data_IF_669419818018
#
_entry.id   IF_669419818018
#
_cell.length_a   1.000
_cell.length_b   1.000
_cell.length_c   1.000
_cell.angle_alpha   90.00
_cell.angle_beta   90.00
_cell.angle_gamma   90.00
#
_symmetry.space_group_name_H-M   'P 1'
#
loop_
_entity.id
_entity.type
_entity.pdbx_description
1 polymer ?
#
# COMPACT_ATOMS: atom_id res chain seq x y z
N UNK A 1 2.96 6.17 -5.22
CA UNK A 1 1.96 5.68 -4.50
C UNK A 1 2.26 4.25 -4.98
N UNK A 2 2.27 3.67 -3.63
CA UNK A 2 3.56 2.72 -4.04
C UNK A 2 3.60 1.36 -4.72
N UNK A 3 4.13 0.07 -4.59
CA UNK A 3 3.52 -0.87 -5.46
C UNK A 3 2.85 -2.12 -4.90
N UNK A 4 1.80 -1.87 -5.68
CA UNK A 4 -0.02 -2.72 -5.32
C UNK A 4 0.43 -4.30 -5.19
N UNK A 5 1.37 -4.62 -5.72
CA UNK A 5 1.74 -6.47 -5.57
C UNK A 5 3.06 -6.55 -4.93
N UNK A 6 3.61 -5.74 -4.59
CA UNK A 6 4.68 -5.66 -3.38
C UNK A 6 4.26 -5.93 -2.33
N UNK A 7 3.19 -5.15 -1.99
CA UNK A 7 2.21 -5.01 -0.71
C UNK A 7 1.19 -6.61 -0.87
N UNK A 8 1.18 -6.80 -1.91
CA UNK A 8 -0.07 -8.07 -1.91
C UNK A 8 0.96 -9.28 -1.28
N UNK A 9 2.51 -9.33 -1.85
CA UNK A 9 3.25 -10.51 -2.08
C UNK A 9 3.45 -10.41 -0.60
N UNK A 10 4.18 -9.60 -0.12
CA UNK A 10 4.60 -8.86 1.43
C UNK A 10 3.62 -9.48 2.54
N UNK A 11 2.37 -9.50 1.93
CA UNK A 11 1.03 -9.72 3.11
C UNK A 11 0.66 -11.44 3.00
N UNK A 12 0.71 -11.90 2.17
CA UNK A 12 1.23 -13.47 1.96
C UNK A 12 2.24 -13.68 3.01
N UNK A 13 3.65 -13.51 2.79
CA UNK A 13 4.82 -13.97 3.41
C UNK A 13 4.75 -13.54 4.88
N UNK A 14 4.07 -12.22 5.50
CA UNK A 14 3.85 -11.83 6.79
C UNK A 14 2.20 -13.22 7.74
N UNK A 15 1.44 -13.13 6.92
CA UNK A 15 0.24 -14.22 6.80
C UNK A 15 1.01 -15.76 7.40
N UNK A 16 2.18 -16.15 6.76
CA UNK A 16 3.17 -17.35 6.97
C UNK A 16 3.92 -17.17 8.26
N UNK A 17 4.25 -16.12 8.71
CA UNK A 17 4.98 -15.95 9.83
C UNK A 17 4.39 -15.54 10.67
N UNK A 18 3.09 -15.67 10.94
CA UNK A 18 2.18 -15.40 12.20
C UNK A 18 1.77 -16.62 12.49
N UNK A 19 1.22 -16.71 14.21
CA UNK A 19 0.69 -17.61 14.66
C UNK A 19 -0.45 -17.94 14.43
N UNK A 20 -1.10 -19.15 14.51
CA UNK A 20 -2.15 -20.28 13.95
C UNK A 20 -3.48 -19.00 14.21
N UNK A 21 -3.64 -18.62 15.41
CA UNK A 21 -5.01 -18.16 15.60
C UNK A 21 -4.97 -16.52 15.22
N UNK A 22 -3.60 -15.97 15.07
CA UNK A 22 -3.88 -15.03 14.01
C UNK A 22 -3.93 -14.83 12.60
N UNK A 23 -3.22 -16.04 11.80
CA UNK A 23 -3.69 -16.56 10.45
C UNK A 23 -4.99 -16.81 10.09
N UNK A 24 -5.50 -17.16 11.19
CA UNK A 24 -6.63 -17.79 10.93
C UNK A 24 -8.14 -16.87 10.82
N UNK A 25 -7.66 -15.74 11.81
CA UNK A 25 -8.66 -14.47 11.77
C UNK A 25 -8.53 -13.60 10.39
N UNK A 26 -7.00 -13.44 9.84
CA UNK A 26 -6.68 -13.03 8.86
C UNK A 26 -7.35 -13.65 7.76
N UNK A 27 -7.07 -15.18 7.63
CA UNK A 27 -7.99 -15.85 6.42
C UNK A 27 -9.65 -16.07 6.00
N UNK A 28 -10.00 -15.94 7.44
CA UNK A 28 -11.88 -15.82 7.60
C UNK A 28 -11.95 -14.37 6.85
N UNK A 29 -11.56 -13.38 6.82
CA UNK A 29 -11.17 -12.03 6.47
C UNK A 29 -10.18 -11.43 5.27
N UNK A 30 -10.16 -12.64 4.31
CA UNK A 30 -9.19 -12.31 3.42
C UNK A 30 -8.94 -10.98 2.69
N UNK A 31 -10.20 -10.47 2.34
CA UNK A 31 -11.06 -9.28 1.20
C UNK A 31 -10.21 -7.98 2.34
N UNK A 32 -10.77 -8.30 3.37
CA UNK A 32 -10.35 -6.78 3.65
C UNK A 32 -8.80 -6.77 4.68
N UNK A 33 -8.35 -7.86 4.93
CA UNK A 33 -6.60 -8.27 5.07
C UNK A 33 -6.36 -7.65 3.65
N UNK A 34 -6.56 -7.86 2.30
CA UNK A 34 -6.03 -8.30 1.56
C UNK A 34 -6.64 -6.01 0.87
N UNK A 35 -7.16 -5.47 1.24
CA UNK A 35 -7.51 -4.37 0.98
C UNK A 35 -7.06 -3.67 2.03
N UNK A 36 -6.49 -3.71 2.91
CA UNK A 36 -5.86 -3.26 4.07
C UNK A 36 -4.06 -2.99 3.80
N UNK A 37 -4.34 -4.11 2.98
CA UNK A 37 -2.05 -4.14 2.39
C UNK A 37 -2.12 -2.98 1.74
N UNK A 38 -3.11 -2.33 1.52
CA UNK A 38 -3.21 -0.74 0.65
C UNK A 38 -2.84 -0.06 1.87
N UNK A 39 -3.76 -0.20 2.87
CA UNK A 39 -3.33 1.10 3.85
C UNK A 39 -4.32 2.40 3.43
N UNK A 40 -3.86 3.42 3.53
CA UNK A 40 -4.84 4.84 3.18
C UNK A 40 -4.16 5.11 1.65
N UNK A 41 -3.88 4.11 1.05
CA UNK A 41 -3.08 4.85 -0.64
C UNK A 41 -5.12 4.36 -0.91
N UNK A 42 -5.93 3.38 -0.93
CA UNK A 42 -7.14 3.27 -1.12
C UNK A 42 -8.22 4.69 -1.66
N UNK A 43 -7.82 5.72 -1.16
CA UNK A 43 -8.11 7.09 -0.47
C UNK A 43 -8.05 8.05 -1.92
N UNK A 44 -6.64 7.69 -2.33
CA UNK A 44 -6.64 8.84 -3.44
C UNK A 44 -7.15 8.55 -4.68
N UNK A 45 -7.72 7.28 -4.92
CA UNK A 45 -8.83 6.96 -6.01
C UNK A 45 -9.75 7.56 -5.71
N UNK A 46 -10.32 8.30 -4.80
CA UNK A 46 -11.51 9.40 -4.50
C UNK A 46 -11.68 10.06 -5.33
N UNK A 47 -11.84 10.26 -6.99
CA UNK A 47 -12.13 11.59 -7.09
C UNK A 47 -10.04 12.44 -7.77
N UNK A 48 -9.47 11.32 -7.82
CA UNK A 48 -7.69 11.84 -7.98
C UNK A 48 -7.90 13.06 -8.86
N UNK A 49 -8.36 13.78 -9.69
CA UNK A 49 -7.81 14.28 -10.27
C UNK A 49 -7.60 16.03 -9.94
N UNK A 50 -8.09 16.08 -8.36
CA UNK A 50 -8.14 17.00 -7.21
C UNK A 50 -8.11 17.01 -6.36
N UNK A 51 -7.12 17.29 -5.43
CA UNK A 51 -7.25 17.31 -3.76
C UNK A 51 -8.64 17.33 -3.35
N UNK A 52 -9.58 16.48 -2.36
CA UNK A 52 -10.30 16.36 -1.63
C UNK A 52 -10.11 16.02 -0.51
N UNK A 53 -11.65 15.60 0.35
CA UNK A 53 -11.72 15.87 1.73
C UNK A 53 -11.30 14.20 2.45
N UNK A 54 -11.43 13.69 1.08
CA UNK A 54 -11.19 12.03 1.55
C UNK A 54 -9.63 11.74 1.31
N UNK A 55 -8.84 11.95 -0.24
CA UNK A 55 -7.93 11.52 -0.73
C UNK A 55 -7.15 12.42 0.22
N UNK A 56 -7.33 13.61 0.42
CA UNK A 56 -6.69 14.72 1.66
C UNK A 56 -6.12 14.10 2.42
N UNK A 57 -7.18 13.24 3.73
CA UNK A 57 -6.53 11.98 4.40
C UNK A 57 -5.57 11.51 4.10
N UNK A 58 -5.73 10.67 2.76
CA UNK A 58 -4.74 9.93 2.45
C UNK A 58 -3.62 10.34 2.53
N UNK A 59 -3.07 11.41 1.82
CA UNK A 59 -2.15 12.57 1.98
C UNK A 59 -1.46 12.63 3.25
N UNK A 60 -2.00 13.36 4.08
CA UNK A 60 -1.66 13.40 5.59
C UNK A 60 -1.50 12.27 6.50
N UNK A 61 -1.63 11.50 6.12
CA UNK A 61 -1.64 9.81 6.98
C UNK A 61 -0.58 9.19 6.43
N UNK A 62 0.45 9.81 5.43
CA UNK A 62 1.62 9.98 5.25
C UNK A 62 2.63 10.56 5.52
N UNK A 63 2.61 12.09 6.47
CA UNK A 63 3.23 13.25 6.45
C UNK A 63 3.42 12.71 8.02
N UNK A 64 2.49 12.04 8.70
CA UNK A 64 2.53 12.45 10.13
C UNK A 64 2.63 11.31 10.93
N UNK A 65 3.00 11.36 12.15
CA UNK A 65 3.28 10.01 12.80
C UNK A 65 1.90 8.89 12.82
N UNK A 66 2.26 7.92 12.15
CA UNK A 66 0.91 6.86 12.53
C UNK A 66 0.92 6.66 13.88
N UNK A 67 1.08 6.83 14.44
CA UNK A 67 0.49 6.62 16.25
C UNK A 67 -0.93 6.74 16.65
N UNK A 68 -1.16 7.76 16.15
CA UNK A 68 -2.59 8.44 16.41
C UNK A 68 -3.91 8.05 15.03
N UNK A 69 -2.81 7.50 14.19
CA UNK A 69 -3.76 6.93 13.50
C UNK A 69 -4.15 5.05 13.84
N UNK A 70 -2.94 4.56 14.46
CA UNK A 70 -3.39 3.33 15.35
C UNK A 70 -3.98 3.41 16.15
N UNK A 71 -4.18 4.38 16.92
CA UNK A 71 -4.57 4.25 18.59
C UNK A 71 -6.00 4.68 18.35
N UNK A 72 -6.44 5.41 16.95
CA UNK A 72 -8.16 5.75 16.73
C UNK A 72 -8.54 4.24 16.19
N UNK A 73 -8.30 3.25 15.58
CA UNK A 73 -7.89 2.12 14.83
C UNK A 73 -8.19 1.20 15.88
N UNK A 74 -7.33 1.22 16.98
CA UNK A 74 -7.72 0.08 17.97
C UNK A 74 -9.09 0.79 18.55
N UNK A 75 -9.94 1.77 19.36
CA UNK A 75 -11.06 2.20 19.66
C UNK A 75 -11.70 1.42 18.38
N UNK A 76 -11.63 2.26 17.16
CA UNK A 76 -12.62 1.59 15.95
C UNK A 76 -12.94 0.12 16.20
N UNK A 77 -11.82 -0.78 16.22
CA UNK A 77 -11.94 -2.07 16.04
C UNK A 77 -12.42 -2.60 17.18
N UNK A 78 -12.37 -1.63 18.80
CA UNK A 78 -13.54 -2.47 20.04
C UNK A 78 -14.62 -2.10 19.59
N UNK A 79 -14.70 -1.15 18.79
CA UNK A 79 -16.44 -0.76 18.49
C UNK A 79 -17.39 -1.31 17.26
N UNK A 80 -15.89 -1.81 16.76
CA UNK A 80 -17.03 -2.68 15.33
C UNK A 80 -18.34 -3.51 15.72
N UNK A 81 -18.83 -3.65 14.89
CA UNK A 81 -20.20 -4.52 14.73
C UNK A 81 -19.47 -5.51 14.62
N UNK A 82 -18.16 -5.91 13.61
CA UNK A 82 -18.16 -7.32 13.20
C UNK A 82 -16.20 -7.48 14.24
N UNK A 83 -15.85 -7.02 15.32
CA UNK A 83 -14.16 -7.09 15.58
C UNK A 83 -13.73 -7.93 14.91
N UNK A 84 -13.68 -8.86 14.17
CA UNK A 84 -12.79 -9.72 13.90
C UNK A 84 -12.54 -9.62 12.03
N UNK A 85 -13.61 -8.95 11.21
CA UNK A 85 -13.38 -7.68 10.47
C UNK A 85 -12.17 -6.84 10.38
N UNK A 86 -13.05 -6.14 11.42
CA UNK A 86 -12.58 -4.77 11.38
C UNK A 86 -10.75 -4.92 12.12
N UNK A 87 -10.22 -6.22 12.35
CA UNK A 87 -8.66 -6.52 12.80
C UNK A 87 -8.12 -6.88 11.79
N UNK A 88 -9.16 -7.88 10.81
CA UNK A 88 -8.19 -8.29 9.40
C UNK A 88 -7.58 -6.94 8.75
N UNK A 89 -8.57 -5.99 8.84
CA UNK A 89 -8.33 -4.63 7.92
C UNK A 89 -7.41 -4.41 8.74
N UNK A 90 -7.07 -3.84 9.95
CA UNK A 90 -6.26 -3.04 10.35
C UNK A 90 -4.85 -4.11 10.26
N UNK A 91 -4.61 -5.06 10.43
CA UNK A 91 -3.87 -6.10 9.93
C UNK A 91 -2.87 -6.31 9.15
N UNK A 92 -3.74 -6.05 7.44
CA UNK A 92 -3.24 -5.41 6.35
C UNK A 92 -2.66 -4.12 6.82
N UNK A 93 -3.64 -2.91 7.09
CA UNK A 93 -3.10 -1.95 7.44
C UNK A 93 -1.46 -2.17 8.14
N UNK A 94 -1.02 -2.58 8.85
CA UNK A 94 0.33 -2.97 9.81
C UNK A 94 0.92 -3.28 8.65
N UNK A 95 0.43 -4.28 7.65
CA UNK A 95 1.67 -4.58 7.07
C UNK A 95 2.18 -3.77 5.90
N UNK A 96 1.10 -2.67 5.61
CA UNK A 96 1.33 -1.43 4.71
C UNK A 96 2.47 -0.52 5.20
N UNK A 97 2.49 0.01 6.33
CA UNK A 97 2.81 0.42 7.49
C UNK A 97 4.40 0.32 7.57
N UNK A 98 4.49 -1.36 7.82
CA UNK A 98 6.23 -1.70 8.03
C UNK A 98 6.60 -2.33 6.95
N UNK A 99 6.00 -2.02 5.62
CA UNK A 99 7.05 -2.18 4.40
C UNK A 99 7.24 -1.08 4.23
N UNK A 100 6.36 0.05 4.14
CA UNK A 100 6.66 1.54 3.58
C UNK A 100 7.54 2.66 4.60
N UNK A 101 6.90 2.11 5.81
CA UNK A 101 8.73 2.84 6.68
C UNK A 101 9.46 1.90 6.71
N UNK A 102 9.55 1.11 5.95
CA UNK A 102 11.53 0.32 6.02
C UNK A 102 11.66 0.70 4.18
N UNK A 103 11.05 1.13 3.23
CA UNK A 103 11.63 1.11 1.89
C UNK A 103 11.45 2.40 1.75
N UNK A 104 10.60 3.41 2.09
CA UNK A 104 10.37 4.79 1.62
C UNK A 104 11.54 6.11 1.76
N UNK A 105 11.59 5.77 2.95
CA UNK A 105 13.44 6.49 3.23
C UNK A 105 14.60 6.21 2.13
N UNK A 106 14.74 4.92 2.06
CA UNK A 106 15.29 4.32 0.75
C UNK A 106 15.18 4.92 -0.61
N UNK A 107 13.54 4.85 -0.80
CA UNK A 107 13.42 5.42 -2.04
C UNK A 107 13.47 7.18 -2.68
N UNK A 108 13.06 7.37 -1.44
CA UNK A 108 13.75 9.14 -1.49
C UNK A 108 14.72 9.15 -1.67
N UNK A 109 15.68 8.67 -1.04
CA UNK A 109 17.27 8.34 -1.28
C UNK A 109 17.40 8.22 -2.44
N UNK A 110 17.10 7.22 -3.14
CA UNK A 110 16.93 6.59 -4.65
C UNK A 110 16.39 7.81 -5.89
N UNK A 111 15.21 8.34 -5.80
CA UNK A 111 14.58 9.43 -6.63
C UNK A 111 16.36 10.71 -6.42
N UNK A 112 16.64 10.77 -5.42
CA UNK A 112 17.32 12.40 -5.06
C UNK A 112 18.49 11.65 -5.67
N UNK A 113 19.37 10.75 -5.87
CA UNK A 113 20.06 10.73 -6.56
C UNK A 113 20.31 9.99 -7.22
N UNK A 114 19.35 9.75 -8.41
CA UNK A 114 19.17 8.82 -9.84
C UNK A 114 18.27 10.35 -10.22
N UNK A 115 17.42 10.66 -10.33
CA UNK A 115 16.14 11.07 -11.01
C UNK A 115 15.42 10.29 -11.24
N UNK A 116 15.03 9.02 -10.79
CA UNK A 116 14.38 8.12 -11.01
C UNK A 116 13.00 8.51 -10.37
N UNK A 117 11.86 8.49 -11.37
CA UNK A 117 10.77 8.53 -10.47
C UNK A 117 10.10 7.11 -9.67
N UNK A 118 9.64 8.56 -8.35
CA UNK A 118 8.68 7.20 -7.10
C UNK A 118 8.16 6.26 -7.91
N UNK A 119 7.38 6.45 -9.07
CA UNK A 119 6.56 5.32 -9.46
C UNK A 119 7.30 4.27 -10.37
N UNK A 120 8.46 4.80 -10.92
CA UNK A 120 9.63 3.72 -11.61
C UNK A 120 10.38 3.09 -10.67
N UNK A 121 10.51 3.31 -9.72
CA UNK A 121 11.51 2.72 -8.79
C UNK A 121 10.38 1.54 -8.06
N UNK A 122 9.19 2.18 -8.02
CA UNK A 122 8.66 0.98 -7.41
C UNK A 122 7.88 0.13 -8.35
N UNK A 123 7.33 0.51 -9.34
CA UNK A 123 7.05 -0.32 -10.41
C UNK A 123 8.19 -1.31 -10.96
N UNK A 124 9.31 -0.71 -10.89
CA UNK A 124 10.50 -1.49 -11.04
C UNK A 124 10.93 -3.04 -9.93
N UNK A 125 10.25 -2.61 -9.06
CA UNK A 125 10.10 -3.53 -7.92
C UNK A 125 9.35 -4.43 -8.02
N UNK A 126 8.21 -3.91 -8.64
CA UNK A 126 6.88 -4.83 -8.23
C UNK A 126 7.56 -5.77 -9.66
N UNK A 127 7.25 -5.67 -10.52
CA UNK A 127 8.58 -6.06 -11.87
C UNK A 127 9.16 -7.29 -11.57
N UNK A 128 9.78 -6.84 -10.26
CA UNK A 128 11.28 -8.21 -9.95
C UNK A 128 10.36 -9.10 -9.11
N UNK A 129 9.34 -8.94 -8.07
CA UNK A 129 8.67 -9.74 -7.61
C UNK A 129 7.58 -10.46 -8.34
N UNK A 130 7.37 -9.56 -9.54
CA UNK A 130 6.05 -10.41 -10.34
C UNK A 130 7.05 -11.43 -11.30
N UNK A 131 7.94 -11.52 -11.56
CA UNK A 131 8.91 -12.25 -12.26
C UNK A 131 9.98 -13.36 -11.71
N UNK A 132 9.75 -13.32 -10.20
CA UNK A 132 10.09 -14.27 -9.00
C UNK A 132 9.19 -14.84 -8.99
N UNK A 133 7.45 -14.96 -9.09
CA UNK A 133 6.34 -15.90 -8.90
C UNK A 133 6.07 -16.20 -10.69
N UNK A 134 6.92 -16.11 -11.42
CA UNK A 134 6.53 -16.44 -13.10
C UNK A 134 5.58 -15.94 -13.74
N UNK A 135 5.08 -14.60 -13.16
CA UNK A 135 3.72 -14.02 -13.70
C UNK A 135 4.79 -13.09 -14.76
N UNK A 136 3.68 -12.84 -15.80
CA UNK A 136 4.10 -11.63 -16.74
C UNK A 136 3.48 -10.43 -16.22
N UNK A 137 4.92 -8.95 -15.82
CA UNK A 137 4.15 -8.27 -15.16
C UNK A 137 3.83 -7.29 -16.00
N UNK A 138 3.65 -7.02 -17.25
CA UNK A 138 2.88 -6.24 -18.39
C UNK A 138 1.70 -6.57 -19.05
N UNK A 139 1.28 -7.83 -18.16
CA UNK A 139 -0.44 -8.56 -18.13
C UNK A 139 -0.97 -8.21 -16.69
N UNK A 140 -0.04 -8.23 -15.70
CA UNK A 140 -0.70 -8.80 -14.60
C UNK A 140 -1.60 -7.17 -13.67
N UNK A 141 -3.02 -7.21 -13.52
CA UNK A 141 -3.50 -6.79 -12.62
C UNK A 141 -3.85 -6.54 -11.26
N UNK A 142 -2.99 -5.83 -10.80
CA UNK A 142 -2.99 -5.45 -9.55
C UNK A 142 -3.78 -5.09 -8.21
N UNK A 143 -5.12 -5.12 -8.92
CA UNK A 143 -6.02 -5.01 -8.34
C UNK A 143 -7.13 -6.37 -7.86
N UNK A 144 -6.78 -7.43 -8.23
CA UNK A 144 -7.42 -8.29 -8.28
C UNK A 144 -7.97 -9.00 -7.06
N UNK A 145 -7.40 -8.84 -5.89
CA UNK A 145 -7.78 -9.08 -4.65
C UNK A 145 -9.10 -8.12 -4.25
N UNK A 146 -8.55 -6.66 -4.70
CA UNK A 146 -9.71 -6.10 -4.39
C UNK A 146 -11.33 -6.12 -4.10
N UNK A 147 -12.04 -5.57 -3.45
CA UNK A 147 -13.16 -6.52 -3.43
C UNK A 147 -14.12 -5.24 -2.60
N UNK A 148 -14.77 -4.35 -4.03
CA UNK A 148 -15.50 -3.04 -3.72
C UNK A 148 -17.10 -3.09 -3.34
N UNK A 149 -17.16 -3.89 -1.96
CA UNK A 149 -18.78 -4.29 -1.82
C UNK A 149 -18.90 -3.05 -0.53
N UNK A 150 -19.84 -2.91 -0.59
CA UNK A 150 -20.62 -2.20 0.33
C UNK A 150 -19.69 -2.42 2.02
N UNK A 151 -20.33 -3.71 2.34
CA UNK A 151 -19.88 -4.59 3.34
C UNK A 151 -18.17 -4.47 4.02
N UNK A 152 -17.48 -4.46 2.66
CA UNK A 152 -16.23 -3.99 3.11
C UNK A 152 -16.16 -2.74 3.24
N UNK A 153 -16.95 -1.48 2.73
CA UNK A 153 -16.80 -0.25 2.54
C UNK A 153 -16.99 -0.01 4.79
N UNK A 154 -18.29 -0.41 4.76
CA UNK A 154 -19.15 -0.69 6.23
C UNK A 154 -17.89 -0.75 7.07
N UNK A 155 -16.94 -2.05 7.02
CA UNK A 155 -15.91 -2.20 8.14
C UNK A 155 -14.72 -1.37 7.55
N UNK A 156 -14.56 -0.46 6.53
CA UNK A 156 -12.86 0.31 6.65
C UNK A 156 -13.64 1.76 6.68
N UNK A 157 -14.58 2.60 6.85
CA UNK A 157 -15.02 3.65 6.84
C UNK A 157 -14.60 3.87 8.19
N UNK A 158 -14.74 3.30 8.95
CA UNK A 158 -14.47 3.86 10.61
C UNK A 158 -13.77 4.45 11.11
N UNK A 159 -12.57 3.49 10.17
CA UNK A 159 -11.11 3.94 10.52
C UNK A 159 -10.78 5.63 9.71
N UNK A 160 -11.79 5.96 9.23
CA UNK A 160 -10.99 7.46 8.32
C UNK A 160 -12.19 8.41 8.94
N UNK A 161 -11.43 9.60 9.07
CA UNK A 161 -12.62 10.66 9.37
C UNK A 161 -13.69 11.24 8.45
N UNK A 162 -15.13 11.14 8.63
CA UNK A 162 -16.18 11.34 7.77
C UNK A 162 -16.58 10.76 6.60
N UNK A 163 -15.85 9.42 7.07
CA UNK A 163 -16.33 8.59 5.61
C UNK A 163 -17.57 7.55 5.62
N UNK A 164 -18.03 7.51 4.56
CA UNK A 164 -19.47 6.25 4.51
C UNK A 164 -18.39 5.09 3.49
N UNK A 165 -19.32 3.94 3.88
CA UNK A 165 -19.50 2.87 3.34
C UNK A 165 -19.37 2.96 1.74
N UNK A 166 -20.23 3.77 0.96
CA UNK A 166 -20.61 4.56 -0.07
C UNK A 166 -19.11 4.82 -0.55
N UNK A 167 -18.60 5.95 -0.08
CA UNK A 167 -17.06 6.64 -0.20
C UNK A 167 -15.93 5.59 -0.66
N UNK A 168 -16.02 4.71 0.75
CA UNK A 168 -15.10 3.89 0.41
C UNK A 168 -14.80 2.91 -0.56
N UNK A 169 -16.72 2.35 -0.52
CA UNK A 169 -16.58 1.60 -2.48
C UNK A 169 -16.63 1.99 -3.50
N UNK A 170 -16.49 4.00 -3.51
CA UNK A 170 -16.20 4.57 -4.41
C UNK A 170 -14.64 4.63 -4.84
N UNK A 171 -13.72 4.64 -4.22
CA UNK A 171 -12.93 4.63 -3.76
C UNK A 171 -11.83 3.57 -3.89
N UNK A 172 -12.16 2.39 -3.60
CA UNK A 172 -12.12 1.10 -4.21
C UNK A 172 -12.42 0.53 -5.62
N UNK A 173 -13.58 1.31 -6.02
CA UNK A 173 -13.91 1.45 -7.29
C UNK A 173 -12.59 1.93 -8.55
N UNK A 174 -12.66 3.09 -7.95
CA UNK A 174 -11.57 3.92 -8.73
C UNK A 174 -10.59 3.17 -8.95
N UNK A 175 -9.60 2.64 -7.12
CA UNK A 175 -8.91 1.72 -7.65
C UNK A 175 -8.23 1.14 -8.63
N UNK A 176 -9.47 0.22 -8.97
CA UNK A 176 -9.92 -0.92 -10.04
C UNK A 176 -10.36 -0.93 -11.69
N UNK A 177 -10.56 0.94 -11.15
CA UNK A 177 -10.49 0.80 -12.21
C UNK A 177 -9.83 1.90 -13.41
N UNK A 178 -8.75 2.53 -12.48
CA UNK A 178 -7.71 3.29 -13.22
C UNK A 178 -6.33 2.59 -13.36
N UNK A 179 -6.44 1.52 -12.37
CA UNK A 179 -5.52 -0.18 -12.67
C UNK A 179 -5.90 -0.81 -13.72
N UNK A 180 -7.10 -0.89 -14.37
CA UNK A 180 -7.33 -1.19 -15.24
C UNK A 180 -7.18 -0.77 -16.94
N UNK A 181 -6.99 0.85 -16.38
CA UNK A 181 -6.94 2.06 -17.74
C UNK A 181 -6.09 1.93 -17.73
N UNK A 182 -4.67 1.89 -16.69
CA UNK A 182 -3.02 1.89 -17.07
C UNK A 182 -2.56 0.61 -17.32
N UNK A 183 -3.52 -0.58 -17.49
CA UNK A 183 -2.95 -1.91 -17.58
C UNK A 183 -2.95 -1.89 -19.30
N UNK A 184 -1.33 -1.46 -19.87
CA UNK A 184 -1.69 -1.32 -21.05
C UNK A 184 -0.49 -2.24 -21.63
N UNK A 185 -0.33 -3.22 -21.80
CA UNK A 185 0.09 -4.89 -22.44
C UNK A 185 0.15 -4.47 -23.93
N UNK A 186 -0.24 -3.72 -24.39
CA UNK A 186 -0.24 -3.66 -26.23
C UNK A 186 0.16 -2.58 -26.85
N UNK A 187 0.65 -2.06 -27.97
CA UNK A 187 0.79 -1.06 -28.59
C UNK A 187 0.21 -0.10 -28.42
N UNK A 188 -1.06 -0.08 -29.24
CA UNK A 188 -2.16 0.84 -29.42
C UNK A 188 -2.63 1.38 -28.25
N UNK A 189 -3.10 1.12 -27.19
CA UNK A 189 -3.60 1.87 -25.74
C UNK A 189 -2.13 2.14 -25.48
N UNK A 190 -1.06 1.64 -25.35
CA UNK A 190 0.23 2.85 -24.82
C UNK A 190 0.11 4.02 -25.78
N UNK A 191 0.46 3.94 -26.88
CA UNK A 191 0.37 5.37 -27.22
C UNK A 191 -1.06 6.04 -27.15
N UNK A 192 -2.14 5.74 -27.08
CA UNK A 192 -3.26 6.58 -26.72
C UNK A 192 -3.00 6.95 -25.50
N UNK A 193 -2.30 6.17 -24.59
CA UNK A 193 -2.00 6.63 -22.60
C UNK A 193 -1.19 7.44 -22.82
N UNK A 194 -0.09 7.54 -23.33
CA UNK A 194 1.01 8.39 -23.23
C UNK A 194 1.16 9.68 -24.50
N UNK A 195 0.19 9.56 -25.40
CA UNK A 195 -0.57 10.46 -26.30
C UNK A 195 -1.07 11.80 -25.22
N UNK A 196 -2.52 10.88 -24.57
CA UNK A 196 -3.30 11.39 -24.10
C UNK A 196 -2.23 12.53 -22.35
N UNK A 197 -1.49 11.60 -21.86
CA UNK A 197 -0.43 12.42 -21.13
C UNK A 197 -0.03 13.37 -21.22
N UNK A 198 0.46 13.55 -22.90
CA UNK A 198 1.05 14.20 -23.24
C UNK A 198 0.90 15.53 -23.45
N UNK A 199 -0.13 15.32 -23.77
CA UNK A 199 -0.98 16.77 -24.14
C UNK A 199 -1.78 17.13 -23.02
N UNK A 200 -2.18 16.48 -21.84
CA UNK A 200 -2.89 17.03 -20.56
C UNK A 200 -1.08 17.51 -19.83
N UNK A 201 0.02 17.38 -20.12
CA UNK A 201 1.05 17.98 -19.19
C UNK A 201 1.27 17.20 -17.93
N UNK A 202 0.82 15.98 -18.04
CA UNK A 202 1.02 14.78 -17.13
C UNK A 202 2.10 13.42 -17.05
N UNK A 203 2.72 13.63 -17.98
CA UNK A 203 3.76 12.34 -18.50
C UNK A 203 4.55 11.91 -17.87
N UNK A 204 5.41 13.50 -16.87
CA UNK A 204 6.26 13.09 -16.53
C UNK A 204 6.07 12.47 -15.22
N UNK A 205 4.61 12.61 -14.24
CA UNK A 205 3.91 12.25 -13.30
C UNK A 205 3.54 11.14 -13.66
N UNK A 206 2.28 10.66 -14.24
CA UNK A 206 1.68 9.02 -14.37
C UNK A 206 2.64 8.09 -15.42
N UNK A 207 3.84 8.54 -15.78
CA UNK A 207 3.73 7.31 -16.92
C UNK A 207 4.48 6.40 -16.21
N UNK A 208 5.04 6.53 -15.09
CA UNK A 208 5.69 5.18 -14.25
C UNK A 208 4.42 4.58 -13.83
N UNK A 209 3.90 4.95 -14.03
CA UNK A 209 2.34 3.64 -13.22
C UNK A 209 1.97 2.91 -13.78
N UNK A 210 3.04 3.16 -15.87
CA UNK A 210 2.48 2.43 -17.17
C UNK A 210 3.33 1.01 -16.96
N UNK A 211 3.42 0.06 -16.20
CA UNK A 211 4.72 -1.36 -16.37
C UNK A 211 5.80 -1.04 -17.57
N UNK A 212 6.71 -0.96 -17.65
CA UNK A 212 7.61 -0.48 -18.75
C UNK A 212 7.71 -2.00 -19.83
N UNK A 213 7.69 -2.02 -20.83
CA UNK A 213 7.81 -3.28 -21.53
C UNK A 213 9.23 -4.08 -21.33
N UNK A 214 10.28 -3.38 -20.97
CA UNK A 214 11.36 -4.09 -20.52
C UNK A 214 11.97 -3.05 -19.00
N UNK A 215 12.80 -4.11 -18.57
CA UNK A 215 13.56 -3.69 -17.49
C UNK A 215 14.17 -2.32 -17.46
N UNK A 216 13.99 -0.83 -16.31
CA UNK A 216 15.42 -0.11 -16.33
C UNK A 216 16.32 -1.10 -15.32
N UNK A 217 17.65 -0.68 -16.39
CA UNK A 217 18.63 -1.56 -16.19
C UNK A 217 19.49 -0.38 -14.43
N UNK A 218 19.23 0.29 -14.35
CA UNK A 218 19.23 1.28 -13.56
C UNK A 218 19.03 1.05 -12.35
N UNK A 219 17.64 0.85 -11.75
CA UNK A 219 17.02 0.22 -10.76
C UNK A 219 17.59 -1.42 -10.04
N UNK A 220 18.47 -2.19 -10.80
CA UNK A 220 19.06 -3.04 -10.83
C UNK A 220 19.06 -3.16 -8.90
N UNK A 221 20.33 -2.34 -8.77
CA UNK A 221 20.79 -2.31 -7.49
C UNK A 221 19.60 -1.97 -6.19
N UNK A 222 18.82 -1.07 -6.55
CA UNK A 222 17.61 -0.80 -5.93
C UNK A 222 16.65 -1.59 -5.38
N UNK A 223 15.91 -2.34 -6.89
CA UNK A 223 15.14 -3.48 -6.33
C UNK A 223 16.08 -4.41 -5.38
N UNK A 224 17.47 -4.92 -5.30
CA UNK A 224 18.12 -6.12 -4.64
C UNK A 224 18.47 -5.28 -3.44
N UNK A 225 17.91 -3.57 -2.84
CA UNK A 225 17.93 -3.13 -2.12
C UNK A 225 16.33 -3.78 -0.80
N UNK A 226 15.62 -2.70 -2.24
CA UNK A 226 14.05 -2.84 -1.69
C UNK A 226 13.74 -4.41 -1.59
N UNK A 227 14.38 -5.29 -2.27
CA UNK A 227 14.10 -7.07 -1.52
C UNK A 227 14.64 -7.24 -0.39
N UNK A 228 15.71 -7.04 0.22
CA UNK A 228 16.98 -7.06 1.63
C UNK A 228 15.36 -6.63 2.22
N UNK A 229 15.26 -4.99 2.22
CA UNK A 229 14.02 -3.92 3.64
C UNK A 229 12.88 -5.52 3.50
N UNK A 230 12.20 -5.36 2.38
CA UNK A 230 11.34 -6.42 1.88
C UNK A 230 11.29 -7.32 2.99
N UNK A 231 12.51 -8.44 2.85
CA UNK A 231 12.34 -9.72 3.46
C UNK A 231 12.54 -9.34 5.09
N UNK A 232 13.26 -8.40 5.17
CA UNK A 232 13.70 -8.19 6.84
C UNK A 232 12.43 -7.38 7.20
N UNK A 233 11.48 -6.68 6.79
CA UNK A 233 10.59 -5.77 7.03
C UNK A 233 9.01 -7.10 7.45
N UNK A 234 8.92 -8.49 7.08
CA UNK A 234 8.05 -9.66 7.03
C UNK A 234 7.98 -9.75 8.55
N UNK A 235 9.56 -10.19 9.65
CA UNK A 235 9.07 -10.36 10.88
C UNK A 235 8.64 -9.11 11.60
N UNK A 236 9.36 -8.07 11.16
CA UNK A 236 8.67 -6.79 12.18
C UNK A 236 7.68 -6.78 11.64
N UNK A 237 6.57 -6.77 10.69
CA UNK A 237 5.54 -6.98 10.61
C UNK A 237 4.61 -7.82 11.40
N UNK A 238 4.89 -8.98 11.00
CA UNK A 238 4.09 -9.73 12.46
C UNK A 238 4.45 -9.69 13.60
N UNK A 239 5.62 -8.94 14.52
CA UNK A 239 5.61 -8.96 15.51
C UNK A 239 5.05 -7.21 15.56
N UNK A 240 5.00 -6.44 14.93
CA UNK A 240 3.77 -5.19 15.11
C UNK A 240 2.35 -5.90 15.15
N UNK A 241 1.77 -6.60 14.69
CA UNK A 241 0.82 -7.29 14.70
C UNK A 241 0.29 -8.33 16.14
N UNK A 242 1.37 -8.79 16.37
CA UNK A 242 1.67 -9.64 17.72
C UNK A 242 1.56 -8.36 19.07
N UNK A 243 2.42 -7.43 18.92
CA UNK A 243 2.29 -6.17 19.84
C UNK A 243 0.68 -5.78 19.69
N UNK A 244 0.33 -5.18 18.38
CA UNK A 244 -0.96 -4.76 18.44
C UNK A 244 -2.14 -5.36 18.81
N UNK A 245 -1.72 -6.53 19.16
CA UNK A 245 -3.34 -7.59 19.50
C UNK A 245 -3.35 -7.40 21.01
N UNK A 246 -2.13 -7.00 21.51
CA UNK A 246 -1.98 -6.57 23.00
C UNK A 246 -2.93 -5.26 23.46
N UNK A 247 -2.50 -4.35 22.48
CA UNK A 247 -3.13 -3.16 22.34
C UNK A 247 -4.47 -3.03 22.65
N UNK A 248 -5.00 -4.42 21.41
CA UNK A 248 -6.31 -4.46 21.17
C UNK A 248 -7.46 -5.40 22.54
N UNK A 249 -6.49 -5.82 23.32
CA UNK A 249 -7.06 -6.65 24.51
C UNK A 249 -6.73 -6.66 25.40
N UNK A 250 -5.30 -6.14 25.94
CA UNK A 250 -4.58 -5.76 27.04
C UNK A 250 -4.58 -4.46 27.67
N UNK A 251 -5.21 -3.69 26.45
CA UNK A 251 -4.70 -1.92 27.04
C UNK A 251 -3.00 -1.75 27.04
N UNK A 252 -2.24 -2.57 26.59
CA UNK A 252 -1.41 -2.15 26.11
C UNK A 252 -0.96 -0.63 25.34
N UNK A 253 0.07 0.01 25.55
CA UNK A 253 0.49 1.01 24.92
C UNK A 253 0.75 0.75 23.50
N UNK A 254 0.42 1.66 22.41
CA UNK A 254 1.18 1.58 20.88
C UNK A 254 2.52 1.78 21.16
N UNK A 255 2.91 0.73 20.20
CA UNK A 255 4.53 0.19 20.00
C UNK A 255 5.24 1.74 19.44
N UNK A 256 6.16 1.70 19.90
CA UNK A 256 6.93 3.35 19.66
C UNK A 256 7.52 3.01 17.79
N UNK A 257 7.22 2.05 17.57
CA UNK A 257 7.55 1.84 15.88
C UNK A 257 6.53 2.81 15.09
N UNK A 258 5.22 2.84 15.61
CA UNK A 258 4.48 3.38 15.07
C UNK A 258 4.27 5.16 14.96
N UNK A 259 5.35 5.61 16.01
CA UNK A 259 5.67 6.85 15.69
C UNK A 259 6.48 7.14 14.49
N UNK A 260 6.85 6.47 13.61
CA UNK A 260 7.48 6.83 12.12
C UNK A 260 6.32 7.05 11.09
N UNK A 261 6.51 7.54 10.16
CA UNK A 261 5.42 8.15 8.93
C UNK A 261 5.47 6.79 8.15
N UNK A 262 4.46 6.99 7.39
CA UNK A 262 4.13 6.06 6.23
C UNK A 262 5.23 6.62 4.74
N UNK A 263 5.73 7.74 5.13
CA UNK A 263 6.58 8.33 3.83
C UNK A 263 8.04 8.52 4.27
N UNK A 264 8.87 8.95 3.67
CA UNK A 264 10.26 8.81 4.07
C UNK A 264 10.80 9.73 5.40
N UNK A 265 10.33 10.33 5.81
CA UNK A 265 10.51 10.59 7.18
C UNK A 265 11.59 11.57 6.89
N UNK A 266 12.51 11.54 8.38
CA UNK A 266 13.48 12.57 8.86
C UNK A 266 14.88 11.53 8.61
N UNK A 267 15.89 12.04 7.99
CA UNK A 267 17.10 11.17 8.27
C UNK A 267 17.33 10.34 7.21
N UNK A 268 16.48 10.47 5.94
CA UNK A 268 16.40 9.43 5.14
C UNK A 268 18.22 9.87 3.84
N UNK A 269 18.34 11.50 3.56
CA UNK A 269 19.80 11.20 3.42
C UNK A 269 21.10 11.44 3.69
N UNK A 270 21.20 10.58 4.34
CA UNK A 270 22.36 9.71 5.48
C UNK A 270 22.49 8.62 5.34
N UNK A 271 21.43 7.53 4.49
CA UNK A 271 21.34 6.59 4.21
C UNK A 271 22.10 5.98 3.53
N UNK A 272 22.61 5.19 3.60
CA UNK A 272 23.52 4.03 2.24
C UNK A 272 22.55 3.85 1.05
N UNK A 273 22.93 3.98 -0.09
CA UNK A 273 22.73 3.22 -0.97
C UNK A 273 23.21 2.22 -1.86
#
# INVERSE_FOLDING_TARGET
>A
MPTTYAHYKFGKEVISALPRPLRSTVENHRELFDIGLHGPDILFYYHPMKRNTVNGQGYDLHDKPADLFFRHAAETVKKAEDPAAARAYIYGVICHFALDSECHPYVEKMIHESGISHSEIEMEFDRLLLKEDYINPVRYLATKHIRPTKENGAVIAPFFEDLTAETVQKALKGMIMYHKLLLAPGAVKRKILFGGMRLSGQYDSLHGMVMSLEPNPACKEYCRLLKRLFAGAVPLAAGLIIRYQKVLFEGDEIPERFTRTFGAGEGWKDLPL
#
